data_IF_292757422079
#
_entry.id   IF_292757422079
#
_cell.length_a   1.000
_cell.length_b   1.000
_cell.length_c   1.000
_cell.angle_alpha   90.00
_cell.angle_beta   90.00
_cell.angle_gamma   90.00
#
_symmetry.space_group_name_H-M   'P 1'
#
loop_
_entity.id
_entity.type
_entity.pdbx_description
1 polymer ?
#
# COMPACT_ATOMS: atom_id res chain seq x y z
N UNK A 1 51.72 -17.91 16.93
CA UNK A 1 51.13 -19.09 15.90
C UNK A 1 49.85 -18.99 16.15
N UNK A 2 49.27 -18.54 17.56
CA UNK A 2 47.84 -18.84 17.93
C UNK A 2 47.17 -17.24 17.70
N UNK A 3 47.66 -15.99 17.98
CA UNK A 3 47.15 -15.18 17.04
C UNK A 3 46.39 -14.84 15.87
N UNK A 4 47.03 -15.18 15.28
CA UNK A 4 46.23 -15.70 13.50
C UNK A 4 44.86 -16.58 13.46
N UNK A 5 45.17 -17.78 13.72
CA UNK A 5 43.42 -18.72 14.68
C UNK A 5 42.95 -17.49 15.17
N UNK A 6 43.31 -17.21 16.12
CA UNK A 6 42.25 -16.19 16.87
C UNK A 6 41.10 -14.77 16.09
N UNK A 7 42.42 -14.44 14.97
CA UNK A 7 41.45 -13.23 14.15
C UNK A 7 40.93 -13.68 12.81
N UNK A 8 41.29 -15.05 12.75
CA UNK A 8 40.82 -15.89 11.32
C UNK A 8 39.36 -16.30 11.96
N UNK A 9 39.58 -16.71 13.32
CA UNK A 9 38.00 -17.11 13.90
C UNK A 9 37.16 -16.40 14.19
N UNK A 10 37.61 -14.71 14.81
CA UNK A 10 36.84 -13.96 14.82
C UNK A 10 35.87 -13.74 13.47
N UNK A 11 36.69 -12.99 12.58
CA UNK A 11 36.36 -12.62 11.52
C UNK A 11 35.41 -13.35 10.35
N UNK A 12 35.33 -15.02 10.94
CA UNK A 12 34.97 -16.02 10.28
C UNK A 12 33.18 -16.11 10.66
N UNK A 13 33.44 -15.85 12.13
CA UNK A 13 32.25 -16.08 13.22
C UNK A 13 31.11 -14.71 12.55
N UNK A 14 31.96 -13.19 12.72
CA UNK A 14 31.17 -12.17 12.35
C UNK A 14 30.70 -12.53 10.97
N UNK A 15 31.30 -12.66 10.47
CA UNK A 15 30.78 -12.82 8.72
C UNK A 15 29.44 -13.75 8.79
N UNK A 16 29.72 -15.01 9.42
CA UNK A 16 28.60 -16.18 9.33
C UNK A 16 27.45 -15.67 10.44
N UNK A 17 27.51 -14.50 11.45
CA UNK A 17 26.55 -14.33 12.54
C UNK A 17 26.16 -13.00 11.15
N UNK A 18 26.60 -11.89 10.54
CA UNK A 18 25.66 -11.27 9.95
C UNK A 18 25.10 -11.89 8.55
N UNK A 19 25.75 -12.83 8.10
CA UNK A 19 25.06 -13.94 7.11
C UNK A 19 23.57 -14.35 7.49
N UNK A 20 23.70 -15.06 8.61
CA UNK A 20 22.36 -15.70 9.39
C UNK A 20 21.19 -14.29 10.14
N UNK A 21 21.93 -13.49 9.95
CA UNK A 21 21.11 -11.88 10.60
C UNK A 21 20.16 -11.69 8.84
N UNK A 22 20.73 -11.38 7.81
CA UNK A 22 20.48 -11.08 6.77
C UNK A 22 19.34 -12.11 6.18
N UNK A 23 19.48 -13.38 6.72
CA UNK A 23 18.21 -14.68 6.25
C UNK A 23 17.14 -14.48 7.26
N UNK A 24 17.19 -14.62 8.82
CA UNK A 24 16.60 -14.98 9.79
C UNK A 24 15.64 -13.59 10.02
N UNK A 25 16.17 -12.24 9.90
CA UNK A 25 15.07 -11.13 9.72
C UNK A 25 13.90 -11.12 8.69
N UNK A 26 14.04 -11.16 7.34
CA UNK A 26 13.35 -10.94 6.59
C UNK A 26 12.78 -12.32 6.99
N UNK A 27 12.86 -13.63 7.34
CA UNK A 27 12.21 -14.80 7.89
C UNK A 27 11.10 -14.19 9.21
N UNK A 28 11.20 -13.38 10.19
CA UNK A 28 11.15 -13.37 11.24
C UNK A 28 9.73 -12.11 11.01
N UNK A 29 9.75 -11.39 10.07
CA UNK A 29 8.93 -10.04 9.20
C UNK A 29 7.80 -10.97 8.93
N UNK A 30 8.09 -11.84 8.12
CA UNK A 30 7.38 -12.61 6.94
C UNK A 30 6.51 -13.53 8.03
N UNK A 31 7.15 -14.25 9.07
CA UNK A 31 6.06 -14.95 9.97
C UNK A 31 5.32 -14.10 10.85
N UNK A 32 5.94 -12.92 11.28
CA UNK A 32 4.40 -11.70 11.87
C UNK A 32 3.67 -11.24 11.21
N UNK A 33 4.26 -11.06 9.97
CA UNK A 33 3.08 -10.62 8.89
C UNK A 33 1.80 -11.41 8.40
N UNK A 34 2.66 -13.00 8.55
CA UNK A 34 1.21 -14.38 8.73
C UNK A 34 0.72 -14.29 9.91
N UNK A 35 1.13 -14.09 10.83
CA UNK A 35 0.33 -14.28 12.08
C UNK A 35 -0.48 -12.75 11.75
N UNK A 36 -0.01 -11.74 11.82
CA UNK A 36 -1.41 -10.91 11.99
C UNK A 36 -2.45 -11.11 10.57
N UNK A 37 -1.15 -11.37 9.49
CA UNK A 37 -3.05 -12.11 8.59
C UNK A 37 -3.80 -12.42 8.90
N UNK A 38 -3.16 -13.91 9.61
CA UNK A 38 -4.47 -14.82 10.37
C UNK A 38 -4.90 -14.50 11.37
N UNK A 39 -4.56 -13.38 12.33
CA UNK A 39 -5.13 -12.89 13.27
C UNK A 39 -6.04 -11.61 13.12
N UNK A 40 -6.14 -11.25 12.05
CA UNK A 40 -6.71 -10.04 11.22
C UNK A 40 -8.04 -10.61 10.45
N UNK A 41 -8.49 -12.35 10.64
CA UNK A 41 -9.37 -13.22 10.22
C UNK A 41 -10.43 -13.04 11.29
N UNK A 42 -9.54 -12.85 12.87
CA UNK A 42 -10.34 -13.17 14.27
C UNK A 42 -11.12 -11.73 14.35
N UNK A 43 -10.13 -10.79 14.26
CA UNK A 43 -10.15 -9.63 15.27
C UNK A 43 -10.92 -8.08 14.01
N UNK A 44 -12.09 -8.20 14.91
CA UNK A 44 -13.08 -7.21 13.97
C UNK A 44 -13.91 -6.35 14.46
N UNK A 45 -14.86 -5.63 13.45
CA UNK A 45 -15.99 -4.99 13.92
C UNK A 45 -16.90 -5.86 14.78
N UNK A 46 -16.83 -7.29 14.19
CA UNK A 46 -17.99 -8.67 14.57
C UNK A 46 -16.03 -9.41 15.16
N UNK A 47 -16.40 -10.16 16.42
CA UNK A 47 -15.88 -10.79 17.10
C UNK A 47 -16.17 -12.33 16.18
N UNK A 48 -15.37 -13.06 15.47
CA UNK A 48 -15.61 -14.23 15.07
C UNK A 48 -14.61 -15.32 15.59
N UNK A 49 -15.67 -16.18 16.62
CA UNK A 49 -15.30 -17.67 17.55
C UNK A 49 -14.19 -18.18 16.25
N UNK A 50 -12.97 -19.03 17.06
CA UNK A 50 -12.75 -19.89 16.02
C UNK A 50 -12.92 -21.06 15.48
N UNK A 51 -14.01 -21.47 16.24
CA UNK A 51 -14.77 -22.89 15.73
C UNK A 51 -15.50 -22.65 14.35
N UNK A 52 -15.78 -21.21 14.33
CA UNK A 52 -16.68 -20.93 13.13
C UNK A 52 -15.75 -20.30 11.77
N UNK A 53 -14.44 -19.87 12.11
CA UNK A 53 -13.54 -19.42 11.00
C UNK A 53 -12.95 -21.31 10.80
N UNK A 54 -12.70 -21.76 11.45
CA UNK A 54 -12.59 -22.78 11.23
C UNK A 54 -13.17 -24.16 10.48
N UNK A 55 -14.56 -24.16 10.74
CA UNK A 55 -15.68 -24.77 10.34
C UNK A 55 -15.75 -24.25 8.92
N UNK A 56 -16.25 -22.70 9.06
CA UNK A 56 -15.80 -22.12 7.17
C UNK A 56 -14.84 -22.92 6.35
N UNK A 57 -13.71 -22.70 6.72
CA UNK A 57 -12.82 -23.40 6.18
C UNK A 57 -12.92 -24.49 5.49
N UNK A 58 -12.90 -25.50 6.52
CA UNK A 58 -13.21 -26.98 6.45
C UNK A 58 -14.64 -27.10 5.16
N UNK A 59 -15.22 -26.35 5.49
CA UNK A 59 -16.77 -26.41 4.38
C UNK A 59 -16.37 -26.11 3.26
N UNK A 60 -15.36 -24.89 2.83
CA UNK A 60 -15.25 -24.45 1.68
C UNK A 60 -14.21 -25.62 1.15
N UNK A 61 -13.21 -26.24 2.02
CA UNK A 61 -12.48 -27.97 0.93
C UNK A 61 -13.35 -28.55 0.93
N UNK A 62 -14.49 -28.80 1.64
CA UNK A 62 -15.61 -29.75 1.27
C UNK A 62 -14.82 -31.05 2.14
N UNK A 63 -14.25 -30.47 3.11
CA UNK A 63 -13.83 -31.63 4.45
C UNK A 63 -15.39 -31.75 5.23
N UNK A 64 -15.95 -32.77 5.47
CA UNK A 64 -16.84 -32.77 6.23
C UNK A 64 -16.85 -32.57 7.91
N UNK A 65 -17.71 -31.59 8.08
CA UNK A 65 -17.15 -30.95 9.48
C UNK A 65 -18.38 -31.38 9.88
N UNK A 66 -18.95 -31.15 11.25
CA UNK A 66 -20.00 -31.25 12.24
C UNK A 66 -20.36 -29.71 12.62
N UNK A 67 -19.42 -29.11 12.31
CA UNK A 67 -19.75 -27.75 12.35
C UNK A 67 -20.53 -27.33 11.42
N UNK A 68 -21.38 -26.87 12.12
CA UNK A 68 -22.83 -25.81 11.27
C UNK A 68 -22.39 -23.95 11.67
N UNK A 69 -21.91 -23.87 10.55
CA UNK A 69 -21.43 -22.87 10.65
C UNK A 69 -22.37 -21.30 9.55
N UNK A 70 -22.93 -20.80 10.50
CA UNK A 70 -23.86 -19.44 10.08
C UNK A 70 -23.60 -19.12 8.74
N UNK A 71 -24.13 -18.37 8.28
CA UNK A 71 -24.09 -17.92 6.52
C UNK A 71 -23.41 -16.49 6.75
N UNK A 72 -23.92 -15.78 7.76
CA UNK A 72 -23.30 -14.44 8.20
C UNK A 72 -21.96 -15.05 8.48
N UNK A 73 -21.30 -15.72 9.16
CA UNK A 73 -19.96 -15.71 9.59
C UNK A 73 -19.09 -15.85 8.21
N UNK A 74 -19.50 -17.05 7.21
CA UNK A 74 -19.33 -17.34 6.20
C UNK A 74 -19.30 -16.14 5.48
N UNK A 75 -20.32 -15.38 4.71
CA UNK A 75 -19.82 -14.41 4.00
C UNK A 75 -19.11 -13.11 4.69
N UNK A 76 -18.96 -13.00 5.89
CA UNK A 76 -18.05 -12.20 6.57
C UNK A 76 -16.63 -12.41 6.38
N UNK A 77 -16.24 -13.60 6.44
CA UNK A 77 -15.05 -14.07 6.30
C UNK A 77 -14.66 -14.26 4.75
N UNK A 78 -15.57 -14.61 4.15
CA UNK A 78 -15.09 -14.94 2.51
C UNK A 78 -15.28 -13.70 1.57
N UNK A 79 -16.22 -12.76 1.93
CA UNK A 79 -16.39 -12.01 0.57
C UNK A 79 -15.93 -10.21 1.36
N UNK A 80 -15.88 -10.30 2.34
CA UNK A 80 -15.11 -8.57 3.49
C UNK A 80 -14.26 -9.23 3.78
N UNK A 81 -13.73 -9.76 4.88
CA UNK A 81 -12.62 -10.10 5.44
C UNK A 81 -11.28 -10.58 4.61
N UNK A 82 -11.22 -11.60 4.13
CA UNK A 82 -10.36 -11.88 3.15
C UNK A 82 -9.77 -11.50 2.20
N UNK A 83 -10.97 -10.73 0.93
CA UNK A 83 -10.64 -9.78 0.00
C UNK A 83 -9.82 -8.75 0.87
N UNK A 84 -10.28 -7.98 1.95
CA UNK A 84 -9.49 -6.83 2.54
C UNK A 84 -7.94 -7.21 3.11
N UNK A 85 -7.85 -8.56 3.39
CA UNK A 85 -6.56 -8.88 4.12
C UNK A 85 -5.38 -9.09 2.82
N UNK A 86 -6.16 -10.12 1.70
CA UNK A 86 -5.08 -9.82 0.29
C UNK A 86 -5.03 -8.62 -0.15
N UNK A 87 -5.86 -8.11 -0.46
CA UNK A 87 -5.52 -6.54 -0.99
C UNK A 87 -4.90 -5.14 0.16
N UNK A 88 -4.98 -5.38 1.77
CA UNK A 88 -3.85 -5.40 2.43
C UNK A 88 -2.40 -5.19 1.67
N UNK A 89 -2.06 -6.98 2.06
CA UNK A 89 -0.61 -7.35 1.76
C UNK A 89 -0.27 -7.05 0.40
N UNK A 90 -1.46 -6.90 -0.94
CA UNK A 90 -1.32 -6.78 -2.26
C UNK A 90 -0.16 -5.41 -1.90
N UNK A 91 -1.52 -4.40 -1.25
CA UNK A 91 -0.80 -2.58 -1.63
C UNK A 91 0.32 -2.49 -0.50
N UNK A 92 0.61 -3.43 0.20
CA UNK A 92 1.79 -3.14 1.35
C UNK A 92 2.77 -4.20 0.24
N UNK A 93 2.84 -4.86 -0.02
CA UNK A 93 3.84 -5.04 -1.11
C UNK A 93 4.55 -4.40 -2.14
N UNK A 94 3.31 -4.09 -2.92
CA UNK A 94 3.59 -2.73 -4.24
C UNK A 94 4.30 -1.42 -3.27
N UNK A 95 3.82 -0.84 -2.39
CA UNK A 95 4.29 0.13 -1.44
C UNK A 95 6.36 -0.25 -1.57
N UNK A 96 5.80 -1.37 -0.75
CA UNK A 96 7.63 -1.54 -0.76
C UNK A 96 8.30 -1.53 -1.78
N UNK A 97 8.40 -2.29 -2.52
CA UNK A 97 9.01 -2.29 -3.54
C UNK A 97 9.14 -1.04 -4.53
N UNK A 98 7.96 -0.17 -4.50
CA UNK A 98 7.89 1.18 -5.08
C UNK A 98 8.76 2.13 -4.43
N UNK A 99 8.87 1.75 -2.74
CA UNK A 99 10.01 2.83 -2.00
C UNK A 99 11.62 2.26 -2.39
N UNK A 100 11.18 0.75 -1.88
CA UNK A 100 12.95 0.50 -2.49
C UNK A 100 13.29 0.64 -3.95
N UNK A 101 12.39 0.65 -5.10
CA UNK A 101 12.65 1.52 -5.98
C UNK A 101 13.34 2.66 -6.01
N UNK A 102 12.47 3.65 -5.38
CA UNK A 102 12.76 4.88 -5.28
C UNK A 102 13.86 5.51 -4.39
N UNK A 103 13.91 4.48 -3.71
CA UNK A 103 15.36 5.11 -2.76
C UNK A 103 16.86 4.69 -3.47
N UNK A 104 16.68 3.41 -4.32
CA UNK A 104 17.42 3.17 -5.58
C UNK A 104 18.22 4.27 -6.46
N UNK A 105 16.69 4.55 -7.01
CA UNK A 105 16.96 5.98 -7.67
C UNK A 105 17.73 6.75 -7.56
N UNK A 106 17.05 7.59 -6.70
CA UNK A 106 17.50 8.81 -6.08
C UNK A 106 18.58 9.09 -4.89
N UNK A 107 19.16 7.25 -4.74
CA UNK A 107 20.53 7.59 -3.68
C UNK A 107 20.11 8.08 -2.65
N UNK A 108 18.90 7.95 -1.74
CA UNK A 108 18.52 8.44 -0.53
C UNK A 108 17.31 8.00 -0.01
N UNK A 109 18.10 7.22 1.38
CA UNK A 109 16.83 5.91 1.91
C UNK A 109 15.92 7.06 2.88
N UNK A 110 15.43 8.10 2.81
CA UNK A 110 14.18 8.75 2.99
C UNK A 110 13.57 9.09 1.87
N UNK A 111 13.94 9.04 0.58
CA UNK A 111 13.03 8.96 -0.86
C UNK A 111 11.74 8.48 -0.54
N UNK A 112 10.48 8.99 -0.73
CA UNK A 112 9.47 8.68 -1.01
C UNK A 112 8.57 8.21 -1.93
N UNK A 113 7.80 7.34 -3.17
CA UNK A 113 7.05 7.70 -4.16
C UNK A 113 6.23 8.81 -3.49
N UNK A 114 5.18 9.44 -2.17
CA UNK A 114 4.60 10.23 -2.32
C UNK A 114 5.11 11.44 -2.83
N UNK A 115 6.31 11.71 -2.77
CA UNK A 115 7.13 12.89 -3.13
C UNK A 115 6.92 13.74 -4.00
N UNK A 116 6.64 12.79 -5.22
CA UNK A 116 6.72 13.10 -6.70
C UNK A 116 5.53 13.61 -7.16
N UNK A 117 4.18 13.47 -6.31
CA UNK A 117 2.74 14.40 -6.43
C UNK A 117 1.74 13.29 -7.18
N UNK A 118 2.50 12.08 -7.45
CA UNK A 118 1.88 11.08 -8.47
C UNK A 118 0.53 11.34 -7.78
N UNK A 119 0.21 10.72 -6.23
CA UNK A 119 -0.33 10.70 -5.53
C UNK A 119 -1.47 11.78 -5.20
N UNK A 120 -1.17 13.15 -5.40
CA UNK A 120 -2.11 14.14 -5.67
C UNK A 120 -2.68 14.06 -6.77
N UNK A 121 -2.16 13.91 -7.45
CA UNK A 121 -2.37 13.59 -9.15
C UNK A 121 -4.12 12.84 -9.39
N UNK A 122 -3.54 11.18 -8.79
CA UNK A 122 -4.59 10.12 -8.41
C UNK A 122 -5.52 10.91 -7.99
N UNK A 123 -5.78 11.78 -6.44
CA UNK A 123 -6.64 12.39 -5.33
C UNK A 123 -7.22 13.59 -6.31
N UNK A 124 -6.62 14.26 -7.41
CA UNK A 124 -7.10 15.21 -7.96
C UNK A 124 -8.15 14.84 -9.43
N UNK A 125 -7.60 13.40 -10.13
CA UNK A 125 -8.76 13.28 -10.81
C UNK A 125 -9.87 12.54 -10.02
N UNK A 126 -9.93 11.98 -9.12
CA UNK A 126 -10.44 11.18 -8.33
C UNK A 126 -11.75 12.44 -7.61
N UNK A 127 -11.68 13.74 -7.13
CA UNK A 127 -11.88 14.70 -6.72
C UNK A 127 -12.68 14.80 -8.22
N UNK A 128 -12.43 15.07 -9.55
CA UNK A 128 -12.96 15.61 -10.31
C UNK A 128 -13.80 14.81 -11.06
N UNK A 129 -14.07 13.51 -10.58
CA UNK A 129 -14.58 12.26 -10.74
C UNK A 129 -16.29 12.17 -10.31
N UNK A 130 -15.85 12.04 -9.00
CA UNK A 130 -16.74 12.57 -7.70
C UNK A 130 -17.51 13.83 -7.76
N UNK A 131 -16.95 14.47 -8.02
CA UNK A 131 -17.87 15.84 -8.08
C UNK A 131 -18.89 16.10 -9.72
N UNK A 132 -18.53 14.78 -10.81
CA UNK A 132 -19.37 14.51 -11.66
C UNK A 132 -19.94 13.41 -11.67
N UNK A 133 -20.37 12.86 -10.31
CA UNK A 133 -21.19 11.83 -9.94
C UNK A 133 -20.50 10.64 -10.29
N UNK A 134 -19.60 10.11 -11.13
CA UNK A 134 -18.95 8.94 -11.96
C UNK A 134 -18.47 7.82 -10.78
N UNK A 135 -18.69 8.26 -9.63
CA UNK A 135 -18.56 7.69 -7.92
C UNK A 135 -19.60 6.56 -8.22
N UNK A 136 -20.71 6.60 -9.22
CA UNK A 136 -21.46 5.17 -9.08
C UNK A 136 -20.92 4.06 -9.70
N UNK A 137 -19.96 3.98 -10.29
CA UNK A 137 -19.46 3.08 -10.92
C UNK A 137 -18.09 2.62 -11.03
N UNK A 138 -17.78 0.90 -10.50
CA UNK A 138 -16.67 0.54 -10.33
C UNK A 138 -15.45 0.91 -10.52
N UNK A 139 -15.39 1.25 -11.49
CA UNK A 139 -14.30 2.23 -12.40
C UNK A 139 -14.49 3.45 -12.53
N UNK A 140 -15.27 4.31 -12.20
CA UNK A 140 -15.59 5.71 -12.65
C UNK A 140 -14.74 6.72 -12.18
N UNK A 141 -13.93 6.46 -10.58
CA UNK A 141 -13.32 7.04 -9.92
C UNK A 141 -11.79 6.50 -10.16
N UNK A 142 -11.78 5.24 -10.26
CA UNK A 142 -10.10 4.34 -10.44
C UNK A 142 -9.88 5.24 -11.52
N UNK A 143 -10.20 5.05 -12.78
CA UNK A 143 -9.44 5.64 -14.26
C UNK A 143 -9.70 6.97 -14.26
N UNK A 144 -10.04 7.83 -14.13
CA UNK A 144 -9.63 9.17 -14.15
C UNK A 144 -8.28 9.53 -13.05
N UNK A 145 -8.51 8.80 -11.91
CA UNK A 145 -7.44 8.85 -11.02
C UNK A 145 -6.20 8.64 -11.54
N UNK A 146 -6.35 6.97 -11.95
CA UNK A 146 -4.87 6.84 -12.86
C UNK A 146 -4.61 7.53 -14.02
N UNK A 147 -5.48 7.90 -14.36
CA UNK A 147 -5.28 8.68 -15.83
C UNK A 147 -4.53 10.05 -15.63
N UNK A 148 -4.62 10.95 -14.15
CA UNK A 148 -4.46 11.76 -13.55
C UNK A 148 -3.18 11.57 -13.04
N UNK A 149 -2.80 10.58 -12.58
CA UNK A 149 -1.44 9.79 -11.94
C UNK A 149 -0.32 9.36 -12.95
N UNK A 150 -0.79 9.21 -14.20
CA UNK A 150 0.06 8.91 -14.95
C UNK A 150 -0.04 10.35 -15.73
N UNK A 151 -0.69 11.57 -15.81
CA UNK A 151 -0.67 12.24 -16.78
C UNK A 151 0.53 13.30 -15.60
N UNK A 152 0.45 13.36 -14.22
CA UNK A 152 1.10 14.03 -13.37
C UNK A 152 2.59 13.64 -13.22
N UNK A 153 2.47 11.56 -13.65
CA UNK A 153 4.33 11.31 -13.98
C UNK A 153 4.77 11.58 -15.05
N UNK A 154 3.63 12.06 -16.39
CA UNK A 154 4.66 12.48 -17.35
C UNK A 154 4.85 13.57 -17.50
N UNK A 155 3.98 14.47 -17.04
CA UNK A 155 4.64 15.82 -16.78
C UNK A 155 5.77 16.33 -15.73
N UNK A 156 6.03 15.94 -14.91
CA UNK A 156 6.66 15.74 -13.96
C UNK A 156 8.26 15.52 -14.72
N UNK A 157 8.23 14.13 -15.38
CA UNK A 157 9.87 13.14 -16.41
C UNK A 157 9.88 14.46 -17.59
N UNK A 158 8.60 15.33 -17.80
CA UNK A 158 9.20 16.04 -19.13
C UNK A 158 9.51 17.51 -18.55
N UNK A 159 9.31 18.45 -17.46
CA UNK A 159 10.00 19.23 -17.15
C UNK A 159 11.76 18.52 -16.47
N UNK A 160 11.74 17.66 -15.86
CA UNK A 160 13.03 16.79 -15.99
C UNK A 160 14.04 16.95 -17.32
N UNK A 161 13.18 16.61 -17.74
CA UNK A 161 13.83 16.88 -19.66
C UNK A 161 13.99 17.63 -20.11
N UNK A 162 13.62 18.48 -20.21
CA UNK A 162 13.55 20.68 -20.53
C UNK A 162 14.63 20.89 -19.36
N UNK A 163 15.07 20.36 -18.51
CA UNK A 163 15.80 20.87 -17.33
C UNK A 163 17.19 20.42 -17.80
N UNK A 164 17.70 21.94 -18.02
CA UNK A 164 19.57 22.02 -18.50
C UNK A 164 20.47 21.21 -17.11
N UNK A 165 19.90 20.89 -15.75
CA UNK A 165 20.38 19.89 -15.09
C UNK A 165 19.47 19.43 -14.99
N UNK A 166 19.62 18.03 -15.72
CA UNK A 166 19.38 16.59 -14.73
C UNK A 166 19.53 16.01 -13.80
N UNK A 167 19.14 17.03 -12.76
CA UNK A 167 19.55 16.28 -11.57
C UNK A 167 18.10 15.54 -10.74
N UNK A 168 18.48 15.10 -10.06
CA UNK A 168 17.49 14.33 -8.79
C UNK A 168 17.30 15.21 -8.16
N UNK A 169 17.58 16.11 -7.64
CA UNK A 169 16.82 17.22 -7.07
C UNK A 169 15.85 17.72 -8.03
N UNK A 170 16.02 18.15 -9.02
CA UNK A 170 15.12 18.84 -9.90
C UNK A 170 13.95 18.02 -9.83
N UNK A 171 13.66 17.02 -9.99
CA UNK A 171 12.82 15.95 -10.00
C UNK A 171 12.18 15.82 -9.07
N UNK A 172 12.67 15.87 -7.68
CA UNK A 172 12.08 16.01 -6.02
C UNK A 172 11.30 17.44 -6.54
N UNK A 173 12.02 18.21 -6.12
CA UNK A 173 11.67 19.93 -6.29
C UNK A 173 10.26 19.94 -7.00
N UNK A 174 10.65 19.52 -7.93
CA UNK A 174 9.43 19.64 -9.13
C UNK A 174 7.99 18.69 -8.73
N UNK A 175 8.54 18.09 -8.13
CA UNK A 175 7.20 16.89 -7.99
C UNK A 175 6.71 17.53 -6.35
N UNK A 176 7.75 18.09 -5.66
CA UNK A 176 6.68 18.74 -4.27
C UNK A 176 6.12 19.85 -4.65
N UNK A 177 6.67 21.01 -5.20
CA UNK A 177 5.96 21.87 -6.05
C UNK A 177 4.51 21.91 -6.36
N UNK A 178 4.24 20.87 -7.12
CA UNK A 178 3.49 20.00 -8.29
C UNK A 178 2.41 19.78 -6.94
N UNK A 179 2.69 19.04 -5.92
CA UNK A 179 2.07 18.32 -4.71
C UNK A 179 0.97 19.42 -4.13
N UNK A 180 2.40 20.62 -3.77
CA UNK A 180 1.34 21.66 -3.10
C UNK A 180 -0.11 22.17 -4.35
N UNK A 181 0.67 22.57 -5.31
CA UNK A 181 -0.70 23.11 -6.60
C UNK A 181 -1.77 22.38 -6.74
N UNK A 182 -1.20 21.27 -7.06
CA UNK A 182 -2.18 20.19 -6.90
C UNK A 182 -3.41 20.00 -5.88
N UNK A 183 -3.21 20.07 -4.20
CA UNK A 183 -3.47 20.07 -3.26
C UNK A 183 -4.43 21.43 -3.15
N UNK A 184 -3.76 22.33 -3.23
CA UNK A 184 -4.31 23.89 -3.39
C UNK A 184 -5.86 23.71 -4.01
N UNK A 185 -5.47 23.21 -5.62
CA UNK A 185 -6.65 22.37 -6.87
C UNK A 185 -7.74 21.93 -6.15
N UNK A 186 -7.43 20.77 -5.24
CA UNK A 186 -8.38 19.92 -4.70
C UNK A 186 -9.28 20.46 -3.28
N UNK A 187 -8.64 21.36 -2.59
CA UNK A 187 -8.94 21.89 -1.65
C UNK A 187 -10.00 22.90 -2.16
N UNK A 188 -9.94 23.99 -3.29
CA UNK A 188 -10.62 24.93 -3.65
C UNK A 188 -11.66 23.75 -4.28
N UNK A 189 -11.42 23.15 -4.75
CA UNK A 189 -12.78 21.92 -5.25
C UNK A 189 -13.69 21.60 -4.19
N UNK A 190 -13.52 21.17 -3.11
CA UNK A 190 -13.92 20.77 -1.72
C UNK A 190 -15.01 22.37 -1.32
N UNK A 191 -14.07 23.18 -1.42
CA UNK A 191 -14.69 24.46 -1.16
C UNK A 191 -16.13 24.57 -1.76
N UNK A 192 -15.65 24.77 -3.50
CA UNK A 192 -17.08 25.27 -3.81
C UNK A 192 -17.81 23.92 -3.97
N UNK A 193 -17.48 22.59 -3.57
CA UNK A 193 -18.58 21.46 -3.80
C UNK A 193 -18.67 20.91 -2.45
N UNK A 194 -19.29 21.54 -2.16
CA UNK A 194 -19.60 21.14 0.06
C UNK A 194 -20.22 19.88 0.12
N UNK A 195 -21.43 19.19 -1.05
CA UNK A 195 -21.76 18.19 -1.18
C UNK A 195 -20.99 16.56 -1.00
N UNK A 196 -19.78 17.26 -1.98
CA UNK A 196 -18.78 16.13 -2.07
C UNK A 196 -17.51 15.57 -1.43
N UNK A 197 -17.90 17.04 -0.38
CA UNK A 197 -16.32 17.06 0.37
C UNK A 197 -15.99 15.59 1.07
N UNK A 198 -17.18 14.84 1.76
CA UNK A 198 -17.14 13.91 2.28
C UNK A 198 -16.41 12.74 1.90
N UNK A 199 -16.99 12.53 0.38
CA UNK A 199 -16.66 11.71 -0.41
C UNK A 199 -15.02 11.87 -1.03
N UNK A 200 -14.80 12.75 -1.09
CA UNK A 200 -13.24 13.37 -1.37
C UNK A 200 -12.45 13.03 -0.38
N UNK A 201 -12.98 13.22 0.44
CA UNK A 201 -11.76 13.31 1.86
C UNK A 201 -11.58 11.47 2.14
N UNK A 202 -12.66 10.84 2.46
CA UNK A 202 -12.77 8.94 2.93
C UNK A 202 -12.09 8.86 1.74
N UNK A 203 -12.00 8.99 0.50
CA UNK A 203 -11.26 8.72 -0.68
C UNK A 203 -9.51 8.71 -0.73
N UNK A 204 -9.58 10.18 -0.35
CA UNK A 204 -8.17 10.95 -0.44
C UNK A 204 -7.15 10.15 1.19
N UNK A 205 -7.98 9.49 2.19
CA UNK A 205 -7.60 8.81 3.26
C UNK A 205 -7.46 7.37 3.01
N UNK A 206 -7.98 6.90 1.84
CA UNK A 206 -7.39 5.50 1.24
C UNK A 206 -8.69 4.92 2.37
N UNK A 207 -9.15 3.78 1.44
CA UNK A 207 -9.92 2.96 2.29
C UNK A 207 -10.22 1.49 1.31
N UNK A 208 -9.93 0.33 2.37
CA UNK A 208 -10.46 -0.88 1.61
C UNK A 208 -11.86 -1.43 1.60
N UNK A 209 -12.61 -0.63 2.36
CA UNK A 209 -14.22 -0.80 2.94
C UNK A 209 -14.77 -1.27 1.63
N UNK A 210 -14.54 -0.91 0.34
CA UNK A 210 -15.46 -1.27 -0.73
C UNK A 210 -15.00 -2.66 -1.23
N UNK A 211 -13.76 -2.82 -1.22
CA UNK A 211 -13.61 -4.41 -1.15
C UNK A 211 -14.15 -5.47 -1.02
N UNK A 212 -14.89 -6.03 -1.80
CA UNK A 212 -15.44 -7.67 -1.40
C UNK A 212 -15.63 -8.21 -2.44
#
# INVERSE_FOLDING_TARGET
MDFVKWSLFTIFAVHNMRQRKHILLPILFGAILLLAAIGAIFIGAIDIPFKMVWGSFLHRFHVSSDIIVPAFYDTTIWQLRLPRIVMSLLAGASLAVCGCVFQSIFRNPICDPYILGISSGASLGAAVAIILGWDISLFGVTVPALLTALLTLVFIMGIGRFSHHRSTQTLLLTGIALNFFISSIITLLIVVNQQSMQKIYFWTMGSLATVS
#
